data_IF_006922665830
#
_entry.id   IF_006922665830
#
_cell.length_a   1.000
_cell.length_b   1.000
_cell.length_c   1.000
_cell.angle_alpha   90.00
_cell.angle_beta   90.00
_cell.angle_gamma   90.00
#
_symmetry.space_group_name_H-M   'P 1'
#
loop_
_entity.id
_entity.type
_entity.pdbx_description
1 polymer ?
#
# COMPACT_ATOMS: atom_id res chain seq x y z
N UNK A 1 32.67 40.08 -6.30
CA UNK A 1 33.01 38.95 -4.93
C UNK A 1 31.92 39.46 -4.25
N UNK A 2 31.03 40.33 -4.11
CA UNK A 2 30.04 40.43 -2.93
C UNK A 2 29.11 39.88 -4.00
N UNK A 3 28.18 39.70 -4.67
CA UNK A 3 27.63 38.75 -6.06
C UNK A 3 27.78 37.14 -5.52
N UNK A 4 28.79 36.70 -5.55
CA UNK A 4 28.88 35.27 -5.44
C UNK A 4 28.75 34.67 -3.66
N UNK A 5 29.13 35.86 -3.01
CA UNK A 5 28.92 35.64 -1.32
C UNK A 5 27.52 35.76 -1.05
N UNK A 6 26.38 36.28 -2.08
CA UNK A 6 25.13 36.15 -1.68
C UNK A 6 23.90 35.19 -2.44
N UNK A 7 24.86 35.06 -3.65
CA UNK A 7 24.14 33.49 -4.09
C UNK A 7 24.38 32.34 -3.55
N UNK A 8 25.86 32.40 -2.82
CA UNK A 8 26.04 31.30 -1.60
C UNK A 8 25.13 31.07 -0.55
N UNK A 9 24.90 32.38 -0.24
CA UNK A 9 24.27 32.26 0.92
C UNK A 9 22.82 32.20 0.91
N UNK A 10 22.44 32.75 -0.21
CA UNK A 10 21.08 31.94 -0.85
C UNK A 10 21.00 30.71 -0.95
N UNK A 11 21.95 30.12 -1.69
CA UNK A 11 21.59 28.81 -2.08
C UNK A 11 21.66 27.74 -0.76
N UNK A 12 22.57 28.02 0.34
CA UNK A 12 22.49 27.72 1.79
C UNK A 12 21.13 27.70 1.92
N UNK A 13 20.02 28.54 2.16
CA UNK A 13 19.17 29.15 2.92
C UNK A 13 17.80 27.99 2.28
N UNK A 14 17.98 28.05 1.05
CA UNK A 14 17.26 27.20 0.32
C UNK A 14 17.42 25.51 0.70
N UNK A 15 18.71 25.03 0.88
CA UNK A 15 18.87 24.11 1.11
C UNK A 15 18.49 23.59 2.72
N UNK A 16 18.23 24.48 3.80
CA UNK A 16 18.03 24.14 4.80
C UNK A 16 16.41 24.50 5.31
N UNK A 17 15.92 24.78 3.82
CA UNK A 17 14.44 24.67 3.83
C UNK A 17 13.98 23.97 3.46
N UNK A 18 14.87 22.73 2.29
CA UNK A 18 15.07 21.63 1.80
C UNK A 18 14.50 20.31 2.69
N UNK A 19 15.77 20.46 3.30
CA UNK A 19 15.88 19.64 4.63
C UNK A 19 15.41 19.58 5.51
N UNK A 20 14.68 20.58 6.49
CA UNK A 20 13.28 20.84 7.15
C UNK A 20 11.99 20.07 6.51
N UNK A 21 11.88 20.30 5.33
CA UNK A 21 9.96 19.40 5.03
C UNK A 21 10.58 18.66 4.91
N UNK A 22 11.65 17.73 4.42
CA UNK A 22 12.73 16.01 4.23
C UNK A 22 12.44 15.74 6.09
N UNK A 23 12.71 16.35 6.38
CA UNK A 23 12.86 15.78 8.08
C UNK A 23 11.81 15.75 8.97
N UNK A 24 10.45 16.84 8.02
CA UNK A 24 8.99 16.70 8.51
C UNK A 24 8.15 15.87 7.79
N UNK A 25 8.79 15.59 6.49
CA UNK A 25 7.66 14.25 5.73
C UNK A 25 8.42 12.71 6.31
N UNK A 26 9.20 12.86 6.57
CA UNK A 26 9.68 11.75 7.16
C UNK A 26 9.39 11.39 8.70
N UNK A 27 9.35 12.43 9.09
CA UNK A 27 8.39 12.41 11.01
C UNK A 27 7.06 11.64 10.51
N UNK A 28 6.42 12.21 9.65
CA UNK A 28 5.24 12.19 9.08
C UNK A 28 4.95 10.70 8.94
N UNK A 29 5.70 10.58 7.43
CA UNK A 29 5.97 8.69 7.10
C UNK A 29 6.04 7.58 8.33
N UNK A 30 7.03 8.16 9.56
CA UNK A 30 7.35 7.09 10.23
C UNK A 30 6.22 7.02 11.28
N UNK A 31 5.55 7.97 11.69
CA UNK A 31 4.12 7.93 12.57
C UNK A 31 2.94 7.40 11.95
N UNK A 32 2.85 7.36 10.53
CA UNK A 32 2.08 6.75 9.76
C UNK A 32 2.16 4.98 9.42
N UNK A 33 3.17 4.61 9.75
CA UNK A 33 3.96 3.46 9.35
C UNK A 33 3.99 2.65 10.81
N UNK A 34 4.02 3.38 11.98
CA UNK A 34 4.29 3.13 13.19
C UNK A 34 2.19 3.04 13.57
N UNK A 35 1.23 3.75 13.18
CA UNK A 35 -0.01 3.23 13.22
C UNK A 35 -0.65 2.30 12.35
N UNK A 36 0.25 2.46 11.02
CA UNK A 36 0.07 1.02 10.53
C UNK A 36 -0.24 -0.30 11.44
N UNK A 37 1.14 -0.09 11.88
CA UNK A 37 1.87 -1.67 12.57
C UNK A 37 1.08 -1.62 13.90
N UNK A 38 0.36 -0.84 14.28
CA UNK A 38 -0.43 -1.14 15.67
C UNK A 38 -1.69 -1.36 15.38
N UNK A 39 -2.43 -1.04 14.65
CA UNK A 39 -3.96 -0.90 13.79
C UNK A 39 -3.89 -2.40 13.03
N UNK A 40 -2.87 -2.73 11.62
CA UNK A 40 -2.59 -3.57 11.01
C UNK A 40 -3.54 -3.33 9.89
N UNK A 41 -3.83 -1.60 9.50
CA UNK A 41 -4.25 -1.30 8.95
C UNK A 41 -3.47 -0.41 7.56
N UNK A 42 -3.77 -0.20 6.44
CA UNK A 42 -3.05 1.01 5.54
C UNK A 42 -4.03 1.45 4.74
N UNK A 43 -3.97 2.52 4.63
CA UNK A 43 -4.57 3.05 3.95
C UNK A 43 -3.69 3.73 2.29
N UNK A 44 -4.17 3.70 1.56
CA UNK A 44 -3.62 3.72 0.09
C UNK A 44 -4.32 4.88 -0.85
N UNK A 45 -3.52 6.16 -1.12
CA UNK A 45 -3.94 7.01 -1.76
C UNK A 45 -3.41 7.23 -3.32
N UNK A 46 -4.27 7.08 -4.19
CA UNK A 46 -3.58 7.30 -5.50
C UNK A 46 -3.09 8.30 -6.15
N UNK A 47 -2.40 8.13 -7.14
CA UNK A 47 -1.69 9.24 -7.51
C UNK A 47 -2.78 10.15 -8.47
N UNK A 48 -2.90 9.32 -9.12
CA UNK A 48 -4.43 9.72 -9.85
C UNK A 48 -5.89 8.33 -9.42
N UNK A 49 -7.24 8.80 -9.57
CA UNK A 49 -8.27 8.12 -9.10
C UNK A 49 -8.09 7.31 -10.02
N UNK A 50 -8.28 6.00 -9.24
CA UNK A 50 -7.93 4.39 -9.79
C UNK A 50 -10.24 4.08 -10.32
N UNK A 51 -10.59 4.02 -11.86
CA UNK A 51 -11.25 3.80 -11.88
C UNK A 51 -11.82 1.73 -11.83
N UNK A 52 -12.79 1.86 -10.99
CA UNK A 52 -13.37 0.66 -10.97
C UNK A 52 -15.06 0.23 -10.71
N UNK A 53 -15.60 -0.33 -11.57
CA UNK A 53 -16.76 -0.93 -11.73
C UNK A 53 -17.78 0.81 -11.24
N UNK A 54 -17.40 1.47 -12.40
CA UNK A 54 -18.22 2.99 -12.41
C UNK A 54 -17.93 3.78 -11.54
N UNK A 55 -17.07 3.35 -10.59
CA UNK A 55 -16.58 4.47 -9.53
C UNK A 55 -15.08 5.08 -10.00
N UNK A 56 -14.73 5.98 -8.79
CA UNK A 56 -13.47 6.29 -8.76
C UNK A 56 -12.48 6.49 -7.87
N UNK A 57 -11.66 5.97 -7.15
CA UNK A 57 -11.10 6.03 -5.95
C UNK A 57 -10.02 6.91 -5.79
N UNK A 58 -10.32 7.69 -4.52
CA UNK A 58 -9.01 8.36 -4.85
C UNK A 58 -8.11 7.79 -3.33
N UNK A 59 -8.74 6.96 -2.67
CA UNK A 59 -7.99 6.21 -1.69
C UNK A 59 -8.63 4.91 -1.21
N UNK A 60 -7.55 3.71 -1.26
CA UNK A 60 -8.48 2.40 -0.54
C UNK A 60 -8.04 2.49 0.65
N UNK A 61 -8.64 1.67 1.76
CA UNK A 61 -8.17 1.21 3.10
C UNK A 61 -8.60 -0.39 3.13
N UNK A 62 -7.25 -1.31 3.46
CA UNK A 62 -6.55 -2.22 4.09
C UNK A 62 -6.40 -2.39 5.15
N UNK A 63 -7.59 -3.22 5.42
CA UNK A 63 -7.23 -4.00 7.04
C UNK A 63 -6.63 -5.40 7.17
N UNK A 64 -5.67 -5.68 7.41
CA UNK A 64 -4.88 -7.21 7.37
C UNK A 64 -5.25 -7.54 8.79
N UNK A 65 -5.35 -7.01 10.15
CA UNK A 65 -6.28 -7.51 10.95
C UNK A 65 -7.14 -8.47 10.65
N UNK A 66 -8.60 -8.06 9.65
CA UNK A 66 -9.51 -8.49 9.75
C UNK A 66 -8.95 -10.10 9.21
N UNK A 67 -7.77 -10.47 8.76
CA UNK A 67 -7.85 -11.87 7.41
C UNK A 67 -7.25 -12.68 8.59
N UNK A 68 -7.87 -13.99 8.54
CA UNK A 68 -8.28 -15.17 9.23
C UNK A 68 -7.05 -16.37 8.73
N UNK A 69 -7.05 -17.90 9.01
CA UNK A 69 -6.43 -18.86 8.48
C UNK A 69 -7.62 -19.01 7.21
N UNK A 70 -9.02 -19.08 7.55
CA UNK A 70 -9.60 -19.63 6.53
C UNK A 70 -9.26 -18.67 5.17
N UNK A 71 -8.82 -17.43 5.34
CA UNK A 71 -8.58 -16.35 4.33
C UNK A 71 -7.27 -16.90 3.84
N UNK A 72 -6.34 -16.97 4.46
CA UNK A 72 -4.99 -17.52 4.12
C UNK A 72 -4.96 -18.98 2.82
N UNK A 73 -6.22 -19.68 3.32
CA UNK A 73 -6.07 -20.82 2.68
C UNK A 73 -7.03 -21.41 1.53
N UNK A 74 -7.93 -20.24 1.57
CA UNK A 74 -8.71 -19.92 0.36
C UNK A 74 -7.92 -19.29 -0.54
N UNK A 75 -7.04 -18.60 -0.19
CA UNK A 75 -6.48 -17.62 -1.49
C UNK A 75 -5.34 -18.54 -1.97
N UNK A 76 -5.07 -19.48 -0.51
CA UNK A 76 -3.61 -20.32 -1.26
C UNK A 76 -4.56 -21.43 -2.58
N UNK A 77 -5.65 -21.96 -1.89
CA UNK A 77 -6.30 -22.76 -2.92
C UNK A 77 -6.86 -22.41 -4.22
N UNK A 78 -6.95 -21.18 -4.45
CA UNK A 78 -7.52 -20.36 -5.66
C UNK A 78 -6.08 -20.15 -6.57
N UNK A 79 -5.09 -20.36 -5.92
CA UNK A 79 -3.94 -20.10 -6.49
C UNK A 79 -3.39 -21.73 -7.29
N UNK A 80 -3.34 -22.40 -6.22
CA UNK A 80 -3.52 -23.94 -6.62
C UNK A 80 -3.80 -24.20 -7.92
N UNK A 81 -5.56 -24.19 -7.25
CA UNK A 81 -6.60 -24.09 -8.78
C UNK A 81 -6.47 -23.66 -9.86
N UNK A 82 -5.60 -22.67 -10.06
CA UNK A 82 -5.47 -22.15 -11.82
C UNK A 82 -4.03 -22.97 -12.14
N UNK A 83 -3.47 -23.59 -11.27
CA UNK A 83 -2.45 -24.97 -12.10
C UNK A 83 -1.09 -24.17 -11.38
N UNK A 84 -1.32 -23.34 -10.49
CA UNK A 84 0.28 -22.58 -10.28
C UNK A 84 0.65 -23.13 -9.23
N UNK A 85 2.18 -23.08 -9.02
CA UNK A 85 2.66 -23.70 -7.75
C UNK A 85 3.21 -22.64 -6.41
N UNK A 86 2.88 -22.36 -5.48
CA UNK A 86 3.41 -22.04 -4.82
C UNK A 86 3.96 -22.06 -3.60
N UNK A 87 5.06 -21.37 -3.92
CA UNK A 87 6.22 -22.01 -2.77
C UNK A 87 6.68 -20.74 -1.70
N UNK A 88 6.52 -19.49 -1.74
CA UNK A 88 6.53 -18.69 -0.81
C UNK A 88 5.06 -17.44 -0.67
N UNK A 89 4.06 -17.78 -0.14
CA UNK A 89 3.45 -16.65 -0.21
C UNK A 89 4.03 -15.68 0.14
N UNK A 90 4.71 -14.94 1.22
CA UNK A 90 4.80 -13.92 1.19
C UNK A 90 5.91 -13.07 0.48
N UNK A 91 6.42 -13.76 -0.77
CA UNK A 91 7.09 -13.45 -1.98
C UNK A 91 6.38 -13.56 -3.15
N UNK A 92 5.09 -14.11 -3.05
CA UNK A 92 4.24 -14.25 -4.73
C UNK A 92 3.16 -13.70 -4.75
N UNK A 93 3.69 -12.35 -5.87
CA UNK A 93 2.50 -11.68 -6.18
C UNK A 93 0.90 -11.67 -6.34
N UNK A 94 0.36 -12.91 -6.99
CA UNK A 94 -0.65 -13.21 -6.28
C UNK A 94 -1.36 -13.72 -5.28
N UNK A 95 -0.49 -14.14 -4.51
CA UNK A 95 -1.25 -14.50 -2.64
C UNK A 95 -0.76 -13.24 -2.35
N UNK A 96 0.10 -12.22 -2.49
CA UNK A 96 -0.34 -10.45 -1.66
C UNK A 96 -1.47 -9.98 -2.53
N UNK A 97 -1.67 -10.15 -4.11
CA UNK A 97 -2.58 -9.39 -4.10
C UNK A 97 -4.29 -9.84 -3.86
N UNK A 98 -4.84 -11.09 -3.32
CA UNK A 98 -5.59 -11.77 -2.69
C UNK A 98 -5.81 -11.91 -1.78
N UNK A 99 -4.84 -11.41 -0.86
CA UNK A 99 -4.29 -10.61 0.29
C UNK A 99 -5.68 -9.38 0.33
N UNK A 100 -4.55 -8.39 -0.47
CA UNK A 100 -5.25 -7.15 -0.12
C UNK A 100 -6.90 -6.73 -0.77
N UNK A 101 -6.89 -7.63 -2.13
CA UNK A 101 -8.39 -8.08 -2.33
C UNK A 101 -9.27 -7.90 -1.17
N UNK A 102 -8.80 -9.25 -0.20
CA UNK A 102 -9.71 -9.53 0.86
C UNK A 102 -9.62 -8.64 2.43
N UNK A 103 -8.92 -7.56 2.27
CA UNK A 103 -8.44 -6.48 3.47
C UNK A 103 -8.84 -5.54 2.82
N UNK A 104 -9.49 -5.16 2.06
CA UNK A 104 -10.50 -3.82 1.54
C UNK A 104 -11.45 -3.81 1.88
N UNK A 105 -11.52 -2.56 2.35
CA UNK A 105 -12.60 -2.18 3.47
C UNK A 105 -14.28 -1.62 2.46
N UNK A 106 -13.45 -1.59 1.50
CA UNK A 106 -14.96 -1.28 0.91
C UNK A 106 -16.04 -2.45 0.52
N UNK A 107 -17.24 -1.87 0.34
CA UNK A 107 -18.32 -2.61 0.32
C UNK A 107 -19.39 -2.02 -0.29
N UNK A 108 -20.03 -2.87 -1.51
CA UNK A 108 -21.04 -2.09 -2.16
C UNK A 108 -22.31 -2.29 -1.09
N UNK A 109 -23.45 -1.86 -1.90
CA UNK A 109 -25.09 -1.32 -1.08
C UNK A 109 -25.07 -3.01 -0.67
N UNK A 110 -24.96 -4.17 -1.26
CA UNK A 110 -25.23 -4.91 0.06
C UNK A 110 -24.30 -5.88 0.46
N UNK A 111 -23.20 -4.91 0.79
CA UNK A 111 -22.01 -5.51 1.53
C UNK A 111 -21.54 -6.42 1.58
N UNK A 112 -21.39 -6.85 -0.06
CA UNK A 112 -19.94 -7.30 -0.59
C UNK A 112 -19.04 -6.46 -0.97
N UNK A 113 -17.92 -7.34 -0.68
CA UNK A 113 -16.33 -6.82 -1.70
C UNK A 113 -16.51 -6.15 -2.63
N UNK A 114 -16.25 -4.74 -2.86
CA UNK A 114 -15.86 -4.08 -4.06
C UNK A 114 -14.87 -4.78 -4.85
N UNK A 115 -13.28 -4.69 -4.57
CA UNK A 115 -12.29 -5.08 -4.94
C UNK A 115 -11.50 -6.62 -4.90
N UNK A 116 -11.68 -7.24 -6.05
CA UNK A 116 -10.61 -8.74 -6.12
C UNK A 116 -9.58 -8.50 -6.81
N UNK A 117 -9.10 -9.79 -7.03
CA UNK A 117 -7.74 -9.64 -7.46
C UNK A 117 -7.74 -9.05 -9.00
N UNK A 118 -8.79 -9.09 -9.41
CA UNK A 118 -8.60 -8.39 -11.59
C UNK A 118 -8.64 -7.23 -10.68
N UNK A 119 -8.97 -6.46 -9.99
CA UNK A 119 -9.09 -5.24 -9.64
C UNK A 119 -7.59 -4.71 -9.12
N UNK A 120 -6.79 -5.56 -8.60
CA UNK A 120 -5.53 -5.27 -7.84
C UNK A 120 -4.57 -5.08 -9.14
N UNK A 121 -4.84 -6.33 -10.54
CA UNK A 121 -4.04 -6.69 -11.23
C UNK A 121 -4.13 -5.38 -12.36
N UNK A 122 -5.81 -4.69 -12.13
CA UNK A 122 -5.53 -3.60 -13.39
C UNK A 122 -4.80 -2.37 -12.84
N UNK A 123 -4.53 -1.82 -11.63
CA UNK A 123 -4.17 -1.08 -10.88
C UNK A 123 -2.38 -0.63 -11.40
N UNK A 124 -2.45 0.68 -11.46
CA UNK A 124 -1.21 1.08 -11.72
C UNK A 124 -0.04 0.13 -11.23
N UNK A 125 1.54 -0.16 -11.76
CA UNK A 125 2.29 -0.92 -11.07
C UNK A 125 2.90 -0.20 -9.82
N UNK A 126 2.70 0.61 -9.63
CA UNK A 126 3.41 1.93 -8.80
C UNK A 126 2.16 1.65 -7.26
N UNK A 127 1.42 1.78 -7.61
CA UNK A 127 0.31 1.54 -7.19
C UNK A 127 -0.35 -0.31 -6.51
N UNK A 128 0.13 -0.90 -7.23
CA UNK A 128 0.28 -2.43 -6.79
C UNK A 128 1.16 -2.51 -5.84
N UNK A 129 2.38 -2.30 -6.51
CA UNK A 129 3.83 -2.61 -5.16
C UNK A 129 3.15 -2.25 -3.77
N UNK A 130 3.07 -1.25 -3.94
CA UNK A 130 3.15 -0.03 -2.52
C UNK A 130 1.88 -0.87 -1.42
N UNK A 131 0.86 -1.23 -2.45
CA UNK A 131 -0.18 -2.74 -1.52
C UNK A 131 0.51 -3.10 -1.08
N UNK A 132 0.79 -3.61 -2.27
CA UNK A 132 1.60 -6.04 -2.25
C UNK A 132 2.48 -5.90 -0.86
N UNK A 133 3.93 -4.43 -1.04
CA UNK A 133 4.41 -4.36 0.34
C UNK A 133 4.12 -4.04 1.62
N UNK A 134 3.20 -3.59 1.61
CA UNK A 134 2.69 -3.52 2.50
C UNK A 134 1.61 -5.02 3.30
N UNK A 135 1.30 -5.71 2.88
CA UNK A 135 0.69 -7.01 2.73
C UNK A 135 1.77 -7.79 3.10
N UNK A 136 3.18 -7.72 2.84
CA UNK A 136 4.17 -8.56 2.61
C UNK A 136 4.58 -8.05 4.39
N UNK A 137 4.56 -6.89 4.34
CA UNK A 137 5.06 -6.80 5.72
C UNK A 137 4.21 -7.21 6.99
N UNK A 138 2.73 -7.34 6.85
CA UNK A 138 1.72 -7.10 7.76
C UNK A 138 2.13 -8.74 7.60
N UNK A 139 2.73 -10.16 6.54
CA UNK A 139 2.93 -11.35 6.67
C UNK A 139 4.16 -11.72 7.43
N UNK A 140 5.24 -10.66 7.52
CA UNK A 140 6.47 -11.31 8.08
C UNK A 140 6.65 -10.48 9.16
N UNK A 141 5.52 -9.66 9.84
CA UNK A 141 5.37 -9.38 11.10
C UNK A 141 4.73 -10.18 12.02
N UNK A 142 4.00 -11.45 11.03
CA UNK A 142 3.08 -11.94 12.03
C UNK A 142 3.69 -13.11 12.74
N UNK A 143 4.71 -13.11 13.95
CA UNK A 143 5.27 -13.64 14.56
C UNK A 143 4.94 -13.37 16.18
#
# INVERSE_FOLDING_TARGET
MSKEKEQAQEEKTLDMAGVAQDAAEAERVAEEAKQEQETGSYTHTFKNPFPWNGKNYEKLTFDWSALDGGDYLEIESEIVMKGRTLVSPEFTGEFLAGMAARACTERDEKGKRVMDRQALKEMPMTDFQAITRKARGFLLRAE
#
